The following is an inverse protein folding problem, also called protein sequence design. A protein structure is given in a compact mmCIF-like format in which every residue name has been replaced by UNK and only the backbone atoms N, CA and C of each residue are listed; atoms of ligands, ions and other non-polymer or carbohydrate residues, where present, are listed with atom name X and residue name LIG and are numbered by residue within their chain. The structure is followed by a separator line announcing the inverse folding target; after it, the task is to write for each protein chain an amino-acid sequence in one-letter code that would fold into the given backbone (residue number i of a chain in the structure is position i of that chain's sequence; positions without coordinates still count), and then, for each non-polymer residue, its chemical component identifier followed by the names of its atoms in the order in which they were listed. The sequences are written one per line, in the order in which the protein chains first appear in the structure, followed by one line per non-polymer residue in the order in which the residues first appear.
data_IF_495323706690
#
_entry.id   IF_495323706690
#
_cell.length_a   1.000
_cell.length_b   1.000
_cell.length_c   1.000
_cell.angle_alpha   90.00
_cell.angle_beta   90.00
_cell.angle_gamma   90.00
#
_symmetry.space_group_name_H-M   'P 1'
#
loop_
_entity.id
_entity.type
_entity.pdbx_description
1 polymer ?
#
# COMPACT_ATOMS: atom_id res chain seq x y z
N UNK A 1 43.54 -12.53 -7.43
CA UNK A 1 42.16 -12.07 -6.47
C UNK A 1 41.83 -10.97 -7.02
N UNK A 2 40.77 -11.05 -8.06
CA UNK A 2 39.79 -10.28 -8.80
C UNK A 2 38.23 -9.95 -7.78
N UNK A 3 38.10 -8.88 -7.14
CA UNK A 3 36.79 -8.92 -6.40
C UNK A 3 36.15 -8.63 -7.69
N UNK A 4 34.99 -9.48 -7.35
CA UNK A 4 33.58 -9.07 -8.31
C UNK A 4 32.41 -8.27 -7.38
N UNK A 5 32.75 -6.89 -8.23
CA UNK A 5 31.59 -6.09 -7.36
C UNK A 5 30.75 -6.80 -7.76
N UNK A 6 29.87 -7.45 -6.76
CA UNK A 6 28.32 -7.64 -6.67
C UNK A 6 27.19 -6.82 -7.45
N UNK A 7 26.64 -6.71 -8.51
CA UNK A 7 25.82 -5.57 -9.17
C UNK A 7 24.47 -5.40 -7.72
N UNK A 8 24.87 -3.83 -7.77
CA UNK A 8 24.03 -3.23 -6.93
C UNK A 8 22.50 -3.50 -7.54
N UNK A 9 21.61 -4.09 -6.40
CA UNK A 9 20.53 -4.67 -6.38
C UNK A 9 19.85 -3.34 -6.78
N UNK A 10 19.19 -2.98 -8.39
CA UNK A 10 18.39 -1.79 -8.59
C UNK A 10 17.12 -1.84 -7.83
N UNK A 11 16.84 -0.97 -6.48
CA UNK A 11 15.54 -0.81 -5.70
C UNK A 11 14.72 -0.60 -6.83
N UNK A 12 14.43 -1.22 -7.68
CA UNK A 12 13.31 -0.93 -8.32
C UNK A 12 12.08 -2.34 -8.00
N UNK A 13 12.28 -2.43 -6.89
CA UNK A 13 11.49 -3.75 -6.37
C UNK A 13 10.39 -3.33 -6.02
N UNK A 14 9.08 -3.59 -7.13
CA UNK A 14 7.76 -3.35 -6.48
C UNK A 14 7.38 -4.45 -5.49
N UNK A 15 6.84 -3.82 -4.16
CA UNK A 15 6.44 -4.11 -2.62
C UNK A 15 5.82 -5.51 -3.07
N UNK A 16 5.27 -5.93 -4.19
CA UNK A 16 5.42 -7.09 -4.42
C UNK A 16 5.47 -7.66 -5.86
N UNK A 17 5.71 -9.32 -5.06
CA UNK A 17 6.81 -9.91 -6.29
C UNK A 17 5.52 -10.88 -6.52
N UNK A 18 4.63 -10.18 -7.32
CA UNK A 18 3.06 -11.59 -8.02
C UNK A 18 3.82 -12.49 -8.32
N UNK A 19 3.45 -13.87 -7.62
CA UNK A 19 3.65 -15.07 -8.60
C UNK A 19 3.43 -15.23 -9.45
N UNK A 20 4.64 -15.82 -11.04
CA UNK A 20 4.65 -15.89 -12.24
C UNK A 20 3.07 -16.65 -12.61
N UNK A 21 2.55 -17.65 -11.44
CA UNK A 21 0.82 -18.28 -12.12
C UNK A 21 -0.27 -17.17 -11.05
N UNK A 22 0.03 -15.81 -10.74
CA UNK A 22 -1.18 -15.55 -10.60
C UNK A 22 -1.98 -14.73 -11.59
N UNK A 23 -3.47 -15.20 -11.60
CA UNK A 23 -4.18 -14.29 -12.24
C UNK A 23 -4.99 -13.30 -12.04
N UNK A 24 -5.47 -12.67 -13.00
CA UNK A 24 -5.91 -11.02 -12.56
C UNK A 24 -6.98 -10.57 -11.69
N UNK A 25 -7.66 -11.91 -11.31
CA UNK A 25 -8.67 -11.65 -10.64
C UNK A 25 -8.12 -12.14 -8.91
N UNK A 26 -6.78 -13.15 -8.98
CA UNK A 26 -6.04 -12.99 -7.56
C UNK A 26 -5.33 -11.61 -7.16
N UNK A 27 -5.05 -10.59 -8.06
CA UNK A 27 -4.66 -9.67 -7.83
C UNK A 27 -5.68 -8.97 -7.13
N UNK A 28 -7.68 -8.60 -7.94
CA UNK A 28 -7.50 -7.73 -7.48
C UNK A 28 -8.66 -8.21 -6.30
N UNK A 29 -8.65 -9.95 -5.66
CA UNK A 29 -9.07 -10.08 -4.33
C UNK A 29 -7.98 -9.65 -3.77
N UNK A 30 -6.97 -9.55 -3.72
CA UNK A 30 -5.89 -9.11 -2.75
C UNK A 30 -5.73 -7.52 -2.63
N UNK A 31 -6.19 -6.62 -3.95
CA UNK A 31 -6.66 -5.45 -3.99
C UNK A 31 -7.80 -5.16 -2.79
N UNK A 32 -8.65 -5.62 -3.44
CA UNK A 32 -9.91 -5.40 -2.23
C UNK A 32 -9.80 -5.70 -0.81
N UNK A 33 -9.27 -6.89 -0.03
CA UNK A 33 -8.37 -7.07 0.79
C UNK A 33 -7.96 -6.35 1.45
N UNK A 34 -6.60 -5.60 0.81
CA UNK A 34 -6.06 -4.13 0.83
C UNK A 34 -7.01 -2.89 1.25
N UNK A 35 -7.50 -3.08 0.38
CA UNK A 35 -8.91 -1.64 0.34
C UNK A 35 -9.88 -2.24 1.69
N UNK A 36 -10.30 -2.80 2.36
CA UNK A 36 -10.75 -3.40 3.27
C UNK A 36 -9.62 -3.08 4.60
N UNK A 37 -8.48 -3.41 4.38
CA UNK A 37 -7.34 -3.01 5.38
C UNK A 37 -7.41 -1.51 5.88
N UNK A 38 -7.15 -0.89 4.54
CA UNK A 38 -7.48 0.64 5.05
C UNK A 38 -8.71 0.83 5.62
N UNK A 39 -9.70 0.44 5.18
CA UNK A 39 -11.21 1.06 5.42
C UNK A 39 -10.59 1.32 6.99
N UNK A 40 -10.74 -0.30 7.88
CA UNK A 40 -10.36 -0.53 8.85
C UNK A 40 -9.51 0.29 10.33
N UNK A 41 -8.62 1.09 9.13
CA UNK A 41 -7.65 1.42 9.85
C UNK A 41 -8.35 2.90 10.30
N UNK A 42 -8.72 3.61 8.96
CA UNK A 42 -9.81 4.70 8.95
C UNK A 42 -10.85 4.97 9.90
N UNK A 43 -11.83 4.16 10.01
CA UNK A 43 -12.38 4.27 10.88
C UNK A 43 -12.23 4.21 12.41
N UNK A 44 -11.20 3.87 12.72
CA UNK A 44 -10.32 4.84 13.92
C UNK A 44 -10.20 5.95 14.39
N UNK A 45 -10.75 6.90 13.46
CA UNK A 45 -10.37 8.27 12.84
C UNK A 45 -12.12 8.98 12.58
N UNK A 46 -12.75 8.21 12.85
CA UNK A 46 -13.75 8.87 13.04
C UNK A 46 -15.03 8.28 14.20
N UNK A 47 -15.81 8.68 14.26
CA UNK A 47 -17.17 8.58 15.24
C UNK A 47 -16.10 9.04 16.77
N UNK A 48 -16.59 7.71 17.67
CA UNK A 48 -15.72 7.47 19.37
C UNK A 48 -14.52 7.71 18.63
N UNK A 49 -14.01 6.85 17.76
CA UNK A 49 -12.69 5.97 17.76
C UNK A 49 -12.11 7.60 17.33
N UNK A 50 -12.60 8.27 16.49
CA UNK A 50 -11.84 9.43 16.09
C UNK A 50 -11.93 10.48 16.84
N UNK A 51 -12.67 10.69 17.90
CA UNK A 51 -12.54 11.32 19.34
C UNK A 51 -11.52 11.09 20.33
N UNK A 52 -11.38 9.86 20.24
CA UNK A 52 -9.93 9.80 20.60
C UNK A 52 -8.86 9.71 20.08
N UNK A 53 -8.75 9.86 18.73
CA UNK A 53 -7.69 10.13 18.36
C UNK A 53 -7.11 11.26 17.91
N UNK A 54 -8.32 12.48 18.02
CA UNK A 54 -7.93 13.81 18.01
C UNK A 54 -7.76 14.19 19.12
N UNK A 55 -7.28 13.38 20.27
CA UNK A 55 -7.24 13.92 21.78
C UNK A 55 -5.22 13.26 21.59
N UNK A 56 -4.95 12.33 20.55
CA UNK A 56 -3.63 12.20 20.66
C UNK A 56 -2.76 13.39 20.03
N UNK A 57 -1.00 13.44 20.20
CA UNK A 57 -0.65 14.61 20.11
C UNK A 57 -0.50 14.71 18.57
N UNK A 58 -0.16 15.57 17.78
CA UNK A 58 0.07 15.92 16.20
C UNK A 58 0.89 14.85 15.93
N UNK A 59 1.96 14.26 16.42
CA UNK A 59 2.62 13.24 16.07
C UNK A 59 2.17 11.92 15.96
N UNK A 60 1.95 11.53 17.07
CA UNK A 60 0.90 10.81 17.09
C UNK A 60 -0.29 10.44 15.75
N UNK A 61 -0.86 11.22 15.58
CA UNK A 61 -1.65 11.64 14.52
C UNK A 61 -1.33 11.49 13.61
N UNK A 62 -0.14 12.06 12.94
CA UNK A 62 0.66 12.23 11.83
C UNK A 62 1.56 10.59 11.52
N UNK A 63 1.88 10.28 12.42
CA UNK A 63 2.51 8.98 12.68
C UNK A 63 1.36 8.21 11.94
N UNK A 64 0.36 7.72 12.28
CA UNK A 64 -0.59 7.10 12.38
C UNK A 64 -1.25 7.02 10.55
N UNK A 65 -1.67 8.54 10.44
CA UNK A 65 -1.95 8.75 8.42
C UNK A 65 -0.77 8.24 7.68
N UNK A 66 0.97 8.43 8.41
CA UNK A 66 1.80 8.23 7.53
C UNK A 66 1.69 6.24 7.58
N UNK A 67 1.66 6.13 8.29
CA UNK A 67 1.28 4.37 8.05
C UNK A 67 0.55 4.31 7.30
N UNK A 68 -1.05 4.62 7.23
CA UNK A 68 -2.29 4.37 6.58
C UNK A 68 -1.05 4.13 5.08
N UNK A 69 -0.64 5.82 4.76
CA UNK A 69 -0.34 5.77 3.63
C UNK A 69 0.61 4.58 3.36
N UNK A 70 1.90 4.84 3.81
CA UNK A 70 2.87 4.60 3.77
C UNK A 70 2.94 2.22 3.38
N UNK A 71 2.12 2.49 4.23
CA UNK A 71 2.08 0.99 4.20
C UNK A 71 0.51 -0.09 3.73
N UNK A 72 -0.32 0.98 3.27
CA UNK A 72 -1.39 0.52 2.61
C UNK A 72 -2.06 1.48 1.14
N UNK A 73 -1.57 2.54 1.02
CA UNK A 73 -2.33 3.57 0.40
C UNK A 73 -1.58 3.22 -1.24
N UNK A 74 0.08 2.93 -0.71
CA UNK A 74 0.73 2.59 -1.67
C UNK A 74 1.00 1.36 -2.49
N UNK A 75 0.43 0.35 -1.79
CA UNK A 75 0.34 -0.88 -1.93
C UNK A 75 -0.78 -1.46 -2.98
N UNK A 76 -2.38 -0.65 -2.88
CA UNK A 76 -3.45 -0.37 -3.15
C UNK A 76 -3.05 -0.10 -4.99
N UNK A 77 -2.47 1.31 -4.88
CA UNK A 77 -2.03 2.00 -5.81
C UNK A 77 -1.29 0.95 -6.58
N UNK A 78 0.17 0.35 -6.45
CA UNK A 78 0.65 -0.54 -6.87
C UNK A 78 -0.15 -1.76 -7.43
N UNK A 79 -1.14 -2.29 -6.70
CA UNK A 79 -1.91 -3.56 -7.34
C UNK A 79 -3.05 -2.82 -8.36
N UNK A 80 -3.89 -1.73 -8.27
CA UNK A 80 -4.65 -1.64 -8.99
C UNK A 80 -4.19 -0.99 -10.44
N UNK A 81 -1.82 -0.38 -10.54
CA UNK A 81 -2.28 -0.13 -12.03
C UNK A 81 -1.70 -1.74 -12.28
N UNK A 82 -1.44 -2.72 -11.89
CA UNK A 82 -1.34 -3.97 -12.06
C UNK A 82 -2.51 -4.91 -13.01
N UNK A 83 -4.18 -4.57 -12.30
CA UNK A 83 -5.34 -4.85 -12.81
C UNK A 83 -5.22 -3.79 -13.74
N UNK A 84 -4.42 -3.06 -14.30
CA UNK A 84 -5.09 -1.74 -15.41
C UNK A 84 -6.77 -0.53 -15.18
N UNK A 85 -6.45 -1.10 -13.21
CA UNK A 85 -7.86 0.09 -12.85
C UNK A 85 -7.76 1.25 -12.86
N UNK A 86 -6.27 1.40 -13.27
CA UNK A 86 -5.79 3.15 -13.20
C UNK A 86 -5.32 3.75 -14.51
N UNK A 87 -4.91 2.68 -15.34
CA UNK A 87 -4.40 3.00 -16.70
C UNK A 87 -5.57 3.48 -18.12
N UNK A 88 -6.33 3.85 -17.25
CA UNK A 88 -8.01 3.98 -18.08
C UNK A 88 -8.86 5.46 -18.04
N UNK A 89 -7.40 6.43 -17.45
CA UNK A 89 -8.25 8.45 -18.11
C UNK A 89 -7.14 8.61 -18.38
N UNK A 90 -6.64 8.29 -19.62
CA UNK A 90 -6.02 9.16 -21.23
C UNK A 90 -6.12 9.07 -22.34
N UNK A 91 -7.98 9.75 -22.33
CA UNK A 91 -8.10 9.66 -24.13
C UNK A 91 -8.22 10.98 -24.21
#
# INVERSE_FOLDING_TARGET
MTAIAEPRQSINSSVYDISPGATSVDVRELLEVKLMHLDAMLVMTWGVGGEAFRKQSVAVQDGFMWSCHDAIVEECRELANLTGLLVGDGR
#
